data_IF_940322405152
#
_entry.id   IF_940322405152
#
_cell.length_a   1.000
_cell.length_b   1.000
_cell.length_c   1.000
_cell.angle_alpha   90.00
_cell.angle_beta   90.00
_cell.angle_gamma   90.00
#
_symmetry.space_group_name_H-M   'P 1'
#
loop_
_entity.id
_entity.type
_entity.pdbx_description
1 polymer ?
#
# COMPACT_ATOMS: atom_id res chain seq x y z
N UNK A 1 -15.29 -2.75 -4.85
CA UNK A 1 -15.47 -1.27 -3.94
C UNK A 1 -16.11 -0.60 -4.76
N UNK A 2 -16.65 0.15 -4.13
CA UNK A 2 -17.92 1.44 -4.63
C UNK A 2 -16.96 2.52 -3.73
N UNK A 3 -17.71 3.74 -4.55
CA UNK A 3 -17.05 4.96 -4.46
C UNK A 3 -16.78 5.72 -2.57
N UNK A 4 -18.30 4.95 -1.96
CA UNK A 4 -17.93 5.18 -0.89
C UNK A 4 -17.19 4.56 -0.08
N UNK A 5 -17.15 3.18 -0.04
CA UNK A 5 -15.83 2.54 0.27
C UNK A 5 -14.18 3.31 0.40
N UNK A 6 -14.10 3.49 -0.86
CA UNK A 6 -12.78 4.46 -1.15
C UNK A 6 -12.80 5.79 -0.64
N UNK A 7 -13.88 6.78 -0.45
CA UNK A 7 -14.14 8.11 0.07
C UNK A 7 -14.05 7.69 1.45
N UNK A 8 -14.45 7.03 2.14
CA UNK A 8 -14.44 6.72 3.82
C UNK A 8 -13.18 5.91 3.97
N UNK A 9 -12.14 5.24 3.47
CA UNK A 9 -11.37 5.15 3.54
C UNK A 9 -10.13 5.88 3.15
N UNK A 10 -10.08 6.74 2.18
CA UNK A 10 -8.90 8.08 2.32
C UNK A 10 -9.30 9.22 2.94
N UNK A 11 -10.75 8.96 3.57
CA UNK A 11 -10.80 9.81 4.83
C UNK A 11 -9.98 9.46 6.48
N UNK A 12 -10.12 8.37 6.53
CA UNK A 12 -9.23 7.51 7.48
C UNK A 12 -7.59 7.30 7.44
N UNK A 13 -7.20 7.40 6.29
CA UNK A 13 -5.87 7.72 5.93
C UNK A 13 -5.37 9.17 6.23
N UNK A 14 -5.82 10.07 6.07
CA UNK A 14 -6.37 11.25 5.92
C UNK A 14 -5.74 12.14 7.64
N UNK A 15 -7.07 11.51 8.04
CA UNK A 15 -7.17 11.93 9.86
C UNK A 15 -5.51 11.43 10.61
N UNK A 16 -5.23 9.73 10.36
CA UNK A 16 -3.87 9.30 10.37
C UNK A 16 -2.69 10.06 10.18
N UNK A 17 -2.91 10.35 9.31
CA UNK A 17 -1.94 11.35 8.66
C UNK A 17 -1.69 12.97 9.40
N UNK A 18 -2.63 13.25 9.48
CA UNK A 18 -2.75 14.78 9.71
C UNK A 18 -2.45 14.18 11.58
N UNK A 19 -2.89 13.70 12.55
CA UNK A 19 -2.23 13.40 13.69
C UNK A 19 -1.33 13.34 14.18
N UNK A 20 -0.44 12.76 12.64
CA UNK A 20 1.43 12.62 12.79
C UNK A 20 1.98 13.56 12.32
N UNK A 21 1.22 14.90 11.82
CA UNK A 21 1.71 15.64 11.19
C UNK A 21 3.15 15.55 10.43
N UNK A 22 2.38 14.46 9.56
CA UNK A 22 2.96 13.96 8.27
C UNK A 22 3.08 14.51 6.78
N UNK A 23 1.66 15.21 6.76
CA UNK A 23 1.18 16.19 5.40
C UNK A 23 2.82 16.37 4.59
N UNK A 24 3.53 17.47 5.60
CA UNK A 24 4.89 18.00 5.26
C UNK A 24 5.40 17.17 4.73
N UNK A 25 5.86 15.96 5.08
CA UNK A 25 6.28 14.35 3.89
C UNK A 25 5.66 14.47 2.45
N UNK A 26 4.48 14.84 2.41
CA UNK A 26 3.55 14.00 1.50
C UNK A 26 3.99 14.96 0.49
N UNK A 27 4.61 15.00 -0.68
CA UNK A 27 4.62 15.93 -1.55
C UNK A 27 4.28 14.98 -2.47
N UNK A 28 4.22 15.07 -3.85
CA UNK A 28 3.49 14.04 -4.94
C UNK A 28 4.57 13.27 -5.41
N UNK A 29 5.72 13.97 -5.31
CA UNK A 29 7.02 13.05 -5.51
C UNK A 29 7.27 12.15 -4.57
N UNK A 30 7.40 12.42 -3.39
CA UNK A 30 7.49 11.52 -2.31
C UNK A 30 6.92 9.99 -2.04
N UNK A 31 5.81 10.72 -2.35
CA UNK A 31 4.38 9.95 -2.58
C UNK A 31 4.51 8.68 -3.08
N UNK A 32 4.52 9.29 -4.69
CA UNK A 32 5.21 8.38 -5.88
C UNK A 32 6.34 7.44 -5.94
N UNK A 33 7.54 8.18 -4.53
CA UNK A 33 8.46 7.42 -4.49
C UNK A 33 8.46 6.30 -3.19
N UNK A 34 7.52 6.85 -2.55
CA UNK A 34 7.07 5.80 -1.04
C UNK A 34 6.59 4.19 -2.48
N UNK A 35 4.95 5.07 -2.81
CA UNK A 35 4.78 3.65 -3.68
C UNK A 35 5.30 2.43 -4.26
N UNK A 36 6.22 3.11 -4.78
CA UNK A 36 7.33 2.20 -5.48
C UNK A 36 8.16 1.29 -4.59
N UNK A 37 8.53 2.27 -3.85
CA UNK A 37 9.38 1.13 -2.63
C UNK A 37 8.15 -0.25 -1.98
N UNK A 38 7.21 -0.20 -1.56
CA UNK A 38 6.54 -0.67 -1.56
C UNK A 38 5.59 -1.76 -2.43
N UNK A 39 5.90 -1.76 -3.60
CA UNK A 39 5.58 -2.64 -4.85
C UNK A 39 7.01 -3.41 -4.80
N UNK A 40 8.07 -2.68 -5.04
CA UNK A 40 9.22 -3.52 -4.48
C UNK A 40 9.54 -4.36 -3.53
N UNK A 41 8.79 -4.00 -2.17
CA UNK A 41 8.49 -5.14 -0.96
C UNK A 41 7.80 -5.75 -1.24
N UNK A 42 6.73 -5.73 -1.44
CA UNK A 42 5.59 -6.69 -2.46
C UNK A 42 6.33 -8.19 -3.36
N UNK A 43 7.13 -7.25 -4.25
CA UNK A 43 7.91 -8.39 -4.93
C UNK A 43 8.77 -9.22 -4.34
N UNK A 44 9.66 -8.50 -3.10
CA UNK A 44 10.79 -9.56 -2.50
C UNK A 44 9.73 -11.20 -1.91
N UNK A 45 8.54 -10.79 -1.73
CA UNK A 45 8.13 -12.10 -1.86
C UNK A 45 7.47 -13.51 -2.77
N UNK A 46 7.61 -12.96 -4.16
CA UNK A 46 7.79 -13.39 -4.67
C UNK A 46 8.73 -14.00 -6.12
N UNK A 47 9.84 -12.72 -5.31
CA UNK A 47 11.47 -13.03 -6.74
C UNK A 47 11.49 -14.48 -6.74
N UNK A 48 11.20 -15.06 -5.97
CA UNK A 48 12.31 -16.49 -5.91
C UNK A 48 11.30 -17.70 -6.34
N UNK A 49 10.28 -17.75 -6.62
CA UNK A 49 9.33 -19.03 -6.81
C UNK A 49 9.07 -18.58 -8.17
N UNK A 50 8.67 -20.14 -8.53
CA UNK A 50 8.04 -20.47 -9.64
C UNK A 50 6.95 -19.98 -9.46
N UNK A 51 5.49 -20.34 -10.76
CA UNK A 51 4.56 -19.84 -10.71
C UNK A 51 3.53 -20.59 -10.03
N UNK A 52 3.78 -22.16 -9.68
CA UNK A 52 3.28 -22.53 -8.47
C UNK A 52 3.18 -22.28 -7.04
N UNK A 53 4.72 -22.37 -6.79
CA UNK A 53 4.54 -21.99 -5.42
C UNK A 53 4.07 -20.52 -5.52
N UNK A 54 4.32 -19.52 -6.48
CA UNK A 54 3.55 -18.68 -6.02
C UNK A 54 1.93 -18.93 -5.78
N UNK A 55 0.86 -19.54 -6.27
CA UNK A 55 -0.37 -19.50 -6.54
C UNK A 55 -0.36 -20.51 -4.55
N UNK A 56 0.50 -21.16 -3.93
CA UNK A 56 0.63 -21.84 -3.23
C UNK A 56 1.08 -21.62 -1.68
N UNK A 57 1.25 -20.31 -1.67
CA UNK A 57 1.60 -19.37 -0.34
C UNK A 57 0.41 -19.87 0.67
N UNK A 58 1.52 -20.21 2.06
CA UNK A 58 1.20 -20.11 3.22
C UNK A 58 0.65 -19.29 4.17
N UNK A 59 -0.52 -19.16 4.95
CA UNK A 59 -1.42 -18.51 5.48
C UNK A 59 -0.39 -17.07 5.82
N UNK A 60 0.84 -17.47 6.63
CA UNK A 60 1.76 -16.30 7.21
C UNK A 60 1.93 -15.06 5.98
N UNK A 61 2.72 -16.33 5.18
CA UNK A 61 3.12 -15.55 4.10
C UNK A 61 1.84 -14.93 2.72
N UNK A 62 0.91 -15.14 3.48
CA UNK A 62 -0.16 -14.38 2.18
C UNK A 62 -0.72 -13.51 3.29
N UNK A 63 -0.61 -12.88 4.55
CA UNK A 63 -0.58 -11.86 5.32
C UNK A 63 0.52 -10.95 4.95
N UNK A 64 1.67 -11.61 5.14
CA UNK A 64 2.49 -10.76 4.77
C UNK A 64 2.43 -9.74 3.63
N UNK A 65 2.09 -10.50 2.34
CA UNK A 65 1.95 -10.24 1.04
C UNK A 65 0.57 -8.98 0.85
N UNK A 66 -0.38 -9.33 1.97
CA UNK A 66 -1.78 -8.15 2.14
C UNK A 66 -1.31 -7.41 2.81
N UNK A 67 -0.02 -7.26 3.55
CA UNK A 67 0.14 -5.97 4.39
C UNK A 67 0.66 -5.10 3.13
N UNK A 68 1.51 -5.47 2.07
CA UNK A 68 2.11 -4.82 1.59
C UNK A 68 1.50 -4.33 0.45
N UNK A 69 0.40 -4.66 0.15
CA UNK A 69 -0.73 -4.61 -1.09
C UNK A 69 -1.14 -3.34 -0.03
N UNK A 70 -2.07 -3.71 1.53
CA UNK A 70 -2.32 -2.41 1.80
C UNK A 70 -1.77 -1.51 1.89
N UNK A 71 -0.51 -1.31 1.68
CA UNK A 71 0.51 0.31 1.82
C UNK A 71 0.68 0.30 0.51
N UNK A 72 0.52 -0.20 -0.49
CA UNK A 72 0.45 0.07 -1.53
C UNK A 72 -0.83 0.58 -2.34
N UNK A 73 -1.96 0.20 -1.93
CA UNK A 73 -3.07 1.29 -1.53
C UNK A 73 -3.16 2.35 -1.37
N UNK A 74 -2.82 2.26 0.00
CA UNK A 74 -2.42 3.72 1.27
C UNK A 74 -1.78 4.81 0.04
N UNK A 75 -0.63 4.43 -0.67
CA UNK A 75 0.25 5.33 -0.88
C UNK A 75 -0.60 5.64 -2.26
N UNK A 76 -1.58 4.84 -2.55
CA UNK A 76 -1.89 5.11 -4.24
C UNK A 76 -3.09 6.12 -3.66
N UNK A 77 -4.62 5.73 -2.79
CA UNK A 77 -5.06 6.33 -2.29
C UNK A 77 -4.61 8.03 -1.88
N UNK A 78 -3.61 8.14 -1.24
CA UNK A 78 -2.53 9.28 -0.78
C UNK A 78 -1.80 10.20 -2.04
N UNK A 79 -1.67 9.59 -3.02
CA UNK A 79 -1.15 10.31 -4.38
C UNK A 79 -2.05 10.44 -5.34
N UNK A 80 -3.39 10.12 -5.24
CA UNK A 80 -4.78 10.28 -6.01
C UNK A 80 -5.50 11.73 -5.46
N UNK A 81 -5.31 11.40 -4.50
CA UNK A 81 -5.97 12.79 -3.05
C UNK A 81 -4.90 14.10 -3.30
N UNK A 82 -3.77 14.38 -4.08
CA UNK A 82 -3.32 15.40 -4.03
C UNK A 82 -3.11 16.42 -5.34
#
# INVERSE_FOLDING_TARGET
MNDQFLAELSAQIDDFVAERDWQQFHSPKNLAMALIVEAAELVEHFQWLDAVESDALDEAKRAEVADELADILIYTLRLAGR
#
